data_IF_206219895254
#
_entry.id   IF_206219895254
#
_cell.length_a   1.000
_cell.length_b   1.000
_cell.length_c   1.000
_cell.angle_alpha   90.00
_cell.angle_beta   90.00
_cell.angle_gamma   90.00
#
_symmetry.space_group_name_H-M   'P 1'
#
loop_
_entity.id
_entity.type
_entity.pdbx_description
1 polymer ?
#
# COMPACT_ATOMS: atom_id res chain seq x y z
N UNK A 1 10.60 -20.23 0.89
CA UNK A 1 11.76 -20.31 1.53
C UNK A 1 12.83 -19.84 1.54
N UNK A 2 13.38 -18.54 2.35
CA UNK A 2 14.66 -18.50 2.29
C UNK A 2 15.63 -19.18 2.17
N UNK A 3 16.22 -19.68 1.49
CA UNK A 3 18.19 -20.30 1.20
C UNK A 3 18.89 -19.23 1.32
N UNK A 4 19.35 -19.20 2.73
CA UNK A 4 20.34 -18.41 2.94
C UNK A 4 21.69 -18.88 2.25
N UNK A 5 22.36 -18.61 1.88
CA UNK A 5 23.99 -18.30 1.67
C UNK A 5 24.79 -19.04 2.73
N UNK A 6 25.81 -20.66 2.67
CA UNK A 6 25.89 -20.87 3.52
C UNK A 6 27.68 -20.46 3.53
N UNK A 7 28.50 -19.98 4.46
CA UNK A 7 30.06 -20.20 4.37
C UNK A 7 30.26 -21.50 4.29
N UNK A 8 32.11 -21.63 4.21
CA UNK A 8 32.78 -22.99 3.95
C UNK A 8 32.81 -23.61 5.45
N UNK A 9 31.96 -22.90 6.49
CA UNK A 9 32.30 -23.22 7.95
C UNK A 9 30.83 -23.49 8.40
N UNK A 10 29.89 -23.46 7.31
CA UNK A 10 27.90 -23.48 7.73
C UNK A 10 27.55 -22.66 8.07
N UNK A 11 28.10 -21.43 8.61
CA UNK A 11 27.19 -20.47 9.37
C UNK A 11 26.58 -20.14 8.19
N UNK A 12 25.31 -19.55 8.48
CA UNK A 12 24.08 -18.79 7.77
C UNK A 12 25.03 -17.04 7.65
N UNK A 13 24.64 -16.55 6.19
CA UNK A 13 25.33 -15.47 5.72
C UNK A 13 23.97 -15.26 5.56
N UNK A 14 23.17 -13.77 6.16
CA UNK A 14 22.39 -13.18 5.63
C UNK A 14 22.97 -11.74 5.35
N UNK A 15 22.44 -11.64 4.22
CA UNK A 15 23.44 -10.22 3.44
C UNK A 15 22.21 -8.78 4.35
N UNK A 16 22.58 -7.76 3.95
CA UNK A 16 21.68 -6.56 4.79
C UNK A 16 20.23 -6.93 4.14
N UNK A 17 20.20 -6.93 2.55
CA UNK A 17 18.60 -7.41 2.14
C UNK A 17 18.11 -8.39 2.81
N UNK A 18 18.56 -9.61 3.02
CA UNK A 18 18.02 -10.45 3.61
C UNK A 18 17.73 -10.15 5.19
N UNK A 19 18.24 -9.18 6.05
CA UNK A 19 18.15 -9.01 7.49
C UNK A 19 16.98 -7.72 6.86
N UNK A 20 16.84 -6.87 6.10
CA UNK A 20 15.67 -5.82 5.88
C UNK A 20 14.67 -6.93 5.38
N UNK A 21 14.22 -8.07 4.49
CA UNK A 21 13.35 -9.22 4.57
C UNK A 21 13.07 -9.61 5.57
N UNK A 22 13.76 -10.00 6.34
CA UNK A 22 13.36 -10.61 7.28
C UNK A 22 12.59 -9.85 8.59
N UNK A 23 13.07 -8.20 8.40
CA UNK A 23 12.43 -7.10 9.53
C UNK A 23 11.13 -7.24 8.88
N UNK A 24 11.04 -7.13 7.85
CA UNK A 24 9.88 -6.96 6.49
C UNK A 24 8.38 -8.01 6.72
N UNK A 25 9.11 -9.29 6.89
CA UNK A 25 8.66 -10.63 6.98
C UNK A 25 7.44 -10.59 8.50
N UNK A 26 8.26 -9.58 9.49
CA UNK A 26 8.04 -10.01 10.86
C UNK A 26 7.18 -8.98 11.07
N UNK A 27 7.54 -8.01 10.48
CA UNK A 27 6.25 -6.59 10.70
C UNK A 27 4.87 -7.27 10.05
N UNK A 28 4.88 -7.77 8.92
CA UNK A 28 3.83 -8.71 8.30
C UNK A 28 2.88 -9.59 9.18
N UNK A 29 3.71 -10.33 9.91
CA UNK A 29 3.08 -11.65 10.95
C UNK A 29 2.71 -10.38 12.24
N UNK A 30 3.51 -9.30 12.62
CA UNK A 30 2.86 -8.36 13.56
C UNK A 30 1.59 -7.61 13.35
N UNK A 31 1.83 -7.67 12.17
CA UNK A 31 0.36 -6.76 11.63
C UNK A 31 -0.94 -7.57 11.28
N UNK A 32 -0.78 -8.85 11.49
CA UNK A 32 -1.94 -10.29 11.46
C UNK A 32 -2.10 -10.45 10.10
N UNK A 33 -0.82 -10.87 9.14
CA UNK A 33 -1.05 -11.29 7.81
C UNK A 33 -0.51 -12.85 8.30
N UNK A 34 -1.35 -13.41 7.36
CA UNK A 34 -1.29 -15.20 6.97
C UNK A 34 0.04 -15.51 6.63
N UNK A 35 0.63 -16.28 7.41
CA UNK A 35 1.70 -16.88 6.80
C UNK A 35 2.04 -17.68 5.67
N UNK A 36 0.57 -17.99 5.36
CA UNK A 36 0.63 -18.26 3.33
C UNK A 36 0.79 -17.85 2.41
N UNK A 37 0.14 -16.32 2.73
CA UNK A 37 0.19 -15.17 2.08
C UNK A 37 1.62 -14.46 1.93
N UNK A 38 2.41 -14.65 3.15
CA UNK A 38 3.51 -14.33 3.36
C UNK A 38 4.65 -14.77 2.01
N UNK A 39 4.14 -16.11 1.84
CA UNK A 39 5.21 -17.17 1.23
C UNK A 39 5.03 -16.11 -0.15
N UNK A 40 3.80 -15.94 -0.55
CA UNK A 40 3.49 -15.91 -1.80
C UNK A 40 4.29 -14.41 -2.38
N UNK A 41 4.43 -13.64 -1.29
CA UNK A 41 5.41 -11.96 -1.19
C UNK A 41 6.56 -12.54 -0.91
N UNK A 42 7.29 -13.61 -1.27
CA UNK A 42 8.26 -14.10 -0.79
C UNK A 42 8.75 -15.37 -2.01
N UNK A 43 8.40 -15.56 -3.21
CA UNK A 43 8.81 -16.08 -4.62
C UNK A 43 9.44 -15.07 -4.71
N UNK A 44 10.52 -15.51 -5.28
CA UNK A 44 11.61 -15.22 -6.02
C UNK A 44 10.97 -15.71 -7.72
N UNK A 45 9.91 -15.97 -8.03
CA UNK A 45 9.29 -16.29 -9.69
C UNK A 45 9.08 -15.08 -9.84
N UNK A 46 9.55 -13.89 -10.28
CA UNK A 46 9.12 -12.39 -10.69
C UNK A 46 8.07 -12.73 -11.53
N UNK A 47 7.62 -13.59 -12.31
CA UNK A 47 6.64 -13.99 -13.57
C UNK A 47 5.00 -14.60 -12.48
N UNK A 48 5.54 -15.32 -11.64
CA UNK A 48 4.11 -15.66 -11.05
C UNK A 48 3.88 -14.72 -10.06
N UNK A 49 4.33 -13.81 -9.41
CA UNK A 49 4.00 -12.68 -8.51
C UNK A 49 3.27 -11.49 -9.17
N UNK A 50 4.02 -11.16 -10.64
CA UNK A 50 3.44 -10.23 -11.29
C UNK A 50 1.97 -10.24 -11.95
N UNK A 51 2.25 -11.53 -12.25
CA UNK A 51 0.87 -12.24 -13.03
C UNK A 51 -0.18 -12.36 -11.64
N UNK A 52 0.26 -12.36 -10.45
CA UNK A 52 -1.43 -12.23 -9.41
C UNK A 52 -1.21 -10.88 -9.03
N UNK A 53 -0.25 -10.14 -8.95
CA UNK A 53 -1.00 -8.41 -8.90
C UNK A 53 -1.56 -8.06 -10.04
N UNK A 54 -1.48 -8.37 -11.30
CA UNK A 54 -2.28 -7.77 -12.60
C UNK A 54 -3.67 -8.32 -12.32
N UNK A 55 -3.66 -9.72 -12.03
CA UNK A 55 -5.27 -10.33 -11.85
C UNK A 55 -5.83 -9.36 -10.79
N UNK A 56 -5.28 -9.11 -9.77
CA UNK A 56 -5.64 -8.21 -8.91
C UNK A 56 -6.08 -6.89 -9.24
N UNK A 57 -5.30 -5.74 -10.27
CA UNK A 57 -5.37 -5.01 -10.51
C UNK A 57 -6.42 -5.28 -11.86
N UNK A 58 -6.83 -6.09 -12.87
CA UNK A 58 -8.23 -6.52 -13.26
C UNK A 58 -9.94 -6.66 -12.79
N UNK A 59 -9.49 -7.22 -11.62
CA UNK A 59 -10.35 -7.48 -10.25
C UNK A 59 -10.76 -5.80 -9.74
N UNK A 60 -9.59 -5.49 -9.49
CA UNK A 60 -10.30 -4.06 -8.99
C UNK A 60 -10.78 -3.37 -9.78
N UNK A 61 -10.22 -2.96 -11.24
CA UNK A 61 -11.17 -2.39 -12.53
C UNK A 61 -12.19 -3.18 -13.16
N UNK A 62 -12.88 -4.34 -12.71
CA UNK A 62 -14.26 -4.50 -12.94
C UNK A 62 -15.09 -4.42 -11.90
N UNK A 63 -14.50 -3.96 -10.50
CA UNK A 63 -14.80 -3.87 -9.44
C UNK A 63 -15.40 -2.15 -9.59
N UNK A 64 -14.32 -1.44 -10.45
CA UNK A 64 -14.51 -0.05 -10.59
C UNK A 64 -15.34 0.35 -11.78
N UNK A 65 -15.53 -0.68 -12.93
CA UNK A 65 -16.56 -0.60 -14.21
C UNK A 65 -18.10 -1.43 -13.84
N UNK A 66 -18.23 -1.65 -12.98
CA UNK A 66 -19.45 -2.16 -12.71
C UNK A 66 -19.89 -1.65 -11.55
N UNK A 67 -19.59 -0.24 -11.18
CA UNK A 67 -19.92 0.76 -9.89
C UNK A 67 -20.43 0.36 -8.84
N UNK A 68 -20.19 -0.96 -8.45
CA UNK A 68 -20.71 -1.43 -7.15
C UNK A 68 -19.42 -1.43 -5.85
N UNK A 69 -19.89 -0.10 -5.41
CA UNK A 69 -18.87 0.58 -4.60
C UNK A 69 -18.95 -0.39 -3.16
N UNK A 70 -20.36 -0.83 -2.92
CA UNK A 70 -20.38 -1.30 -1.95
C UNK A 70 -19.67 -2.89 -1.38
N UNK A 71 -19.52 -3.60 -2.49
CA UNK A 71 -18.56 -4.80 -2.83
C UNK A 71 -16.92 -4.38 -3.20
N UNK A 72 -16.60 -3.27 -3.60
CA UNK A 72 -15.27 -2.56 -4.15
C UNK A 72 -14.74 -2.34 -2.65
N UNK A 73 -15.53 -1.49 -1.50
CA UNK A 73 -15.56 -1.12 -0.11
C UNK A 73 -14.66 -2.50 0.45
N UNK A 74 -15.67 -3.46 0.49
CA UNK A 74 -15.48 -4.59 1.36
C UNK A 74 -13.84 -5.44 0.81
N UNK A 75 -13.85 -6.03 -0.38
CA UNK A 75 -12.87 -6.29 -0.97
C UNK A 75 -11.36 -5.45 -0.39
N UNK A 76 -11.61 -4.31 -0.67
CA UNK A 76 -10.14 -3.61 -0.10
C UNK A 76 -9.92 -3.63 0.81
N UNK A 77 -11.45 -3.76 2.16
CA UNK A 77 -10.75 -4.04 3.18
C UNK A 77 -10.66 -5.56 3.41
N UNK A 78 -10.97 -6.11 2.70
CA UNK A 78 -10.31 -7.68 3.07
C UNK A 78 -9.05 -7.71 2.57
N UNK A 79 -8.31 -7.25 1.42
CA UNK A 79 -7.18 -7.00 0.65
C UNK A 79 -6.14 -6.35 2.00
N UNK A 80 -6.73 -5.40 2.78
CA UNK A 80 -5.99 -4.66 3.33
C UNK A 80 -5.59 -5.23 5.02
N UNK A 81 -6.46 -6.19 5.43
CA UNK A 81 -6.50 -7.27 6.21
C UNK A 81 -5.06 -7.96 5.97
N UNK A 82 -5.07 -8.72 4.37
CA UNK A 82 -4.60 -9.88 3.99
C UNK A 82 -2.83 -9.36 3.72
N UNK A 83 -3.12 -8.23 3.23
CA UNK A 83 -1.55 -7.95 2.58
C UNK A 83 -1.30 -6.31 3.24
N UNK A 84 0.30 -6.04 3.49
CA UNK A 84 0.62 -4.81 4.30
C UNK A 84 0.53 -3.40 3.49
N UNK A 85 -0.11 -2.28 3.75
CA UNK A 85 -0.16 -1.21 3.17
C UNK A 85 1.08 -0.74 2.13
N UNK A 86 2.22 -1.27 2.30
CA UNK A 86 3.12 -1.15 1.74
C UNK A 86 3.13 -1.70 0.06
N UNK A 87 3.09 -3.21 0.49
CA UNK A 87 2.73 -4.00 -0.75
C UNK A 87 1.66 -4.06 -1.76
N UNK A 88 0.44 -3.47 -0.99
CA UNK A 88 -1.23 -3.13 -1.65
C UNK A 88 -0.71 -1.39 -2.79
N UNK A 89 -0.21 -0.81 -2.37
CA UNK A 89 0.65 0.65 -2.77
C UNK A 89 1.09 0.27 -3.45
N UNK A 90 2.74 -0.33 -3.31
CA UNK A 90 3.63 -0.81 -4.63
C UNK A 90 3.00 -1.34 -5.54
N UNK A 91 2.39 -2.29 -5.88
CA UNK A 91 1.93 -3.44 -6.90
C UNK A 91 0.30 -3.37 -7.00
N UNK A 92 -0.54 -2.58 -6.55
CA UNK A 92 -1.66 -2.71 -6.92
C UNK A 92 -2.32 -1.17 -7.06
N UNK A 93 -2.28 -0.48 -5.94
CA UNK A 93 -3.29 1.24 -6.45
C UNK A 93 -2.26 1.57 -6.85
N UNK A 94 -0.88 2.09 -6.70
CA UNK A 94 -0.22 2.92 -7.59
C UNK A 94 0.12 2.58 -9.37
N UNK A 95 0.22 1.69 -9.62
CA UNK A 95 0.05 1.10 -10.69
C UNK A 95 -1.35 0.95 -11.34
N UNK A 96 -2.18 0.67 -11.09
CA UNK A 96 -3.46 0.73 -11.52
C UNK A 96 -3.68 2.73 -11.36
N UNK A 97 -3.68 3.10 -10.97
CA UNK A 97 -3.72 4.72 -10.48
C UNK A 97 -3.50 5.16 -11.55
N UNK A 98 -2.00 4.89 -11.75
CA UNK A 98 -1.26 5.31 -13.20
C UNK A 98 -1.78 4.89 -14.63
N UNK A 99 -2.32 3.49 -14.65
CA UNK A 99 -3.32 3.27 -15.81
C UNK A 99 -4.70 3.92 -16.01
N UNK A 100 -5.09 4.20 -15.31
CA UNK A 100 -6.13 5.56 -15.22
C UNK A 100 -5.97 6.83 -15.29
N UNK A 101 -4.68 7.55 -15.39
CA UNK A 101 -4.44 8.55 -15.48
C UNK A 101 -4.31 8.83 -16.71
N UNK A 102 -5.06 8.85 -17.57
CA UNK A 102 -5.13 9.34 -19.22
C UNK A 102 -6.07 10.35 -19.32
N UNK A 103 -5.80 11.18 -20.53
CA UNK A 103 -6.87 12.37 -20.85
C UNK A 103 -8.22 12.30 -20.98
N UNK A 104 -8.87 10.50 -21.02
CA UNK A 104 -9.72 10.12 -21.30
C UNK A 104 -10.79 10.28 -19.95
N UNK A 105 -12.29 11.67 -20.51
CA UNK A 105 -13.39 11.83 -19.39
C UNK A 105 -13.62 10.78 -18.43
N UNK A 106 -13.61 9.18 -18.74
CA UNK A 106 -14.53 7.77 -18.16
C UNK A 106 -13.51 7.81 -17.13
N UNK A 107 -11.91 7.55 -17.77
CA UNK A 107 -10.76 6.75 -17.19
C UNK A 107 -10.60 7.58 -16.08
N UNK A 108 -10.42 9.12 -15.87
CA UNK A 108 -10.87 10.27 -14.84
C UNK A 108 -11.60 10.47 -13.76
N UNK A 109 -12.86 9.70 -13.99
CA UNK A 109 -14.06 9.47 -13.44
C UNK A 109 -13.77 7.92 -12.43
N UNK A 110 -13.08 6.99 -13.04
CA UNK A 110 -12.72 5.88 -12.32
C UNK A 110 -11.93 6.40 -11.30
N UNK A 111 -10.62 6.66 -11.86
CA UNK A 111 -9.72 7.16 -11.15
C UNK A 111 -10.43 8.13 -9.73
N UNK A 112 -10.99 9.10 -9.92
CA UNK A 112 -11.54 9.56 -8.61
C UNK A 112 -12.57 8.86 -7.75
N UNK A 113 -13.51 8.34 -8.25
CA UNK A 113 -13.68 7.09 -7.93
C UNK A 113 -13.00 5.98 -6.94
N UNK A 114 -12.23 5.73 -7.55
CA UNK A 114 -11.14 4.83 -7.15
C UNK A 114 -10.41 5.66 -5.76
N UNK A 115 -9.57 6.92 -5.79
CA UNK A 115 -9.37 7.82 -4.68
C UNK A 115 -10.64 7.98 -3.70
N UNK A 116 -11.90 8.36 -3.83
CA UNK A 116 -12.59 8.43 -2.79
C UNK A 116 -12.36 7.49 -2.34
N UNK A 117 -12.79 6.47 -2.52
CA UNK A 117 -12.98 4.97 -2.24
C UNK A 117 -11.80 4.55 -1.06
N UNK A 118 -10.49 4.99 -2.21
CA UNK A 118 -9.06 4.64 -0.67
C UNK A 118 -8.76 5.55 0.29
N UNK A 119 -9.36 6.95 -0.06
CA UNK A 119 -8.92 8.21 1.27
C UNK A 119 -10.06 7.62 2.37
N UNK A 120 -11.12 7.10 1.84
CA UNK A 120 -12.46 7.06 3.00
C UNK A 120 -11.57 5.82 3.74
N UNK A 121 -11.31 4.30 3.05
CA UNK A 121 -10.60 3.66 3.66
C UNK A 121 -9.41 3.49 4.39
N UNK A 122 -8.46 4.36 4.11
CA UNK A 122 -7.51 4.95 4.64
C UNK A 122 -7.63 5.61 5.91
N UNK A 123 -8.68 6.48 5.58
CA UNK A 123 -9.11 7.51 7.06
C UNK A 123 -9.70 6.80 8.30
N UNK A 124 -10.67 5.65 8.21
CA UNK A 124 -11.00 4.69 8.95
C UNK A 124 -9.86 3.93 9.22
N UNK A 125 -8.33 3.38 8.92
CA UNK A 125 -7.16 3.04 9.08
C UNK A 125 -6.44 3.65 9.97
N UNK A 126 -6.47 4.92 9.28
CA UNK A 126 -5.71 5.76 10.36
C UNK A 126 -6.14 6.39 12.04
N UNK A 127 -7.76 6.35 11.54
CA UNK A 127 -8.31 6.69 13.06
C UNK A 127 -8.34 5.19 13.79
N UNK A 128 -8.31 3.96 13.65
CA UNK A 128 -7.92 3.30 13.82
C UNK A 128 -6.88 2.98 14.67
N UNK A 129 -5.74 3.75 13.79
CA UNK A 129 -4.13 3.40 13.93
C UNK A 129 -3.96 4.34 15.43
N UNK A 130 -4.86 6.10 15.56
CA UNK A 130 -4.47 6.96 16.67
C UNK A 130 -4.80 5.95 17.86
N UNK A 131 -5.97 5.24 18.05
CA UNK A 131 -6.07 4.38 19.41
C UNK A 131 -4.98 3.83 20.18
N UNK A 132 -4.15 3.31 19.16
CA UNK A 132 -2.87 2.71 19.78
C UNK A 132 -2.11 3.89 20.10
N UNK A 133 -1.07 3.41 21.36
CA UNK A 133 0.17 3.87 21.79
C UNK A 133 1.30 3.90 20.79
N UNK A 134 1.41 5.43 20.44
CA UNK A 134 2.72 6.09 19.37
C UNK A 134 3.41 7.66 18.97
N UNK A 135 3.76 7.75 18.25
CA UNK A 135 4.54 8.71 17.91
C UNK A 135 3.66 9.55 16.98
N UNK A 136 3.39 10.67 17.39
CA UNK A 136 2.47 11.83 16.20
C UNK A 136 3.73 12.37 15.28
N UNK A 137 2.61 11.92 14.13
CA UNK A 137 3.52 12.34 12.72
C UNK A 137 2.38 13.42 12.17
N UNK A 138 2.77 14.33 11.18
CA UNK A 138 1.91 15.20 10.38
C UNK A 138 2.38 14.80 9.00
N UNK A 139 1.56 14.25 8.05
CA UNK A 139 2.32 13.78 6.68
C UNK A 139 1.70 15.12 5.93
N UNK A 140 2.38 15.65 5.37
CA UNK A 140 2.12 17.23 4.49
C UNK A 140 2.93 17.52 2.79
N UNK A 141 1.90 17.37 1.68
CA UNK A 141 2.42 17.57 0.45
C UNK A 141 3.39 18.90 0.44
N UNK A 142 4.32 18.69 -0.17
CA UNK A 142 5.00 19.90 -0.77
C UNK A 142 4.77 20.15 -2.50
N UNK A 143 4.11 20.97 -3.15
CA UNK A 143 4.36 20.87 -4.32
C UNK A 143 3.51 20.29 -5.10
N UNK A 144 2.64 18.98 -4.59
CA UNK A 144 2.12 17.79 -5.03
C UNK A 144 0.60 18.09 -5.23
N UNK A 145 0.06 17.84 -6.90
CA UNK A 145 -1.12 17.44 -7.07
C UNK A 145 -1.59 15.88 -6.52
N UNK A 146 -1.40 15.38 -6.42
CA UNK A 146 -2.07 13.91 -6.24
C UNK A 146 -2.07 13.97 -4.44
N UNK A 147 -3.42 14.59 -3.86
CA UNK A 147 -3.49 14.27 -2.65
C UNK A 147 -3.71 12.76 -2.08
N UNK A 148 -4.42 11.62 -3.30
CA UNK A 148 -4.35 10.38 -2.68
C UNK A 148 -3.30 9.77 -2.12
N UNK A 149 -2.08 10.12 -2.59
CA UNK A 149 -0.38 9.70 -2.78
C UNK A 149 -0.66 10.03 -0.98
N UNK A 150 -0.82 11.11 -0.71
CA UNK A 150 -0.05 11.75 0.54
C UNK A 150 -1.29 10.75 1.79
N UNK A 151 -2.18 10.12 1.42
CA UNK A 151 -3.05 9.38 2.20
C UNK A 151 -2.43 8.04 1.83
N UNK A 152 -1.90 7.31 0.95
CA UNK A 152 -1.40 6.07 1.18
C UNK A 152 -0.19 6.23 1.58
N UNK A 153 0.66 7.13 2.05
CA UNK A 153 1.90 7.35 2.44
C UNK A 153 1.77 7.48 3.93
N UNK A 154 0.74 8.15 4.42
CA UNK A 154 0.10 7.87 5.71
C UNK A 154 -0.59 6.78 6.26
N UNK A 155 -0.47 5.92 5.49
CA UNK A 155 -1.14 4.84 6.15
C UNK A 155 0.27 3.64 6.13
N UNK A 156 0.94 3.72 5.27
CA UNK A 156 2.05 2.95 5.10
C UNK A 156 3.04 3.44 6.47
N UNK A 157 2.98 4.52 6.74
CA UNK A 157 3.62 5.35 8.23
C UNK A 157 2.73 4.58 9.59
N UNK A 158 1.23 4.69 9.17
CA UNK A 158 0.41 4.00 10.40
C UNK A 158 1.24 2.97 10.58
N UNK A 159 1.16 1.90 9.87
CA UNK A 159 1.59 0.27 10.50
C UNK A 159 3.00 0.60 10.58
N UNK A 160 3.68 1.68 11.09
CA UNK A 160 4.90 1.49 11.48
C UNK A 160 4.61 2.17 12.92
N UNK A 161 3.70 2.39 13.06
CA UNK A 161 3.57 2.89 14.38
C UNK A 161 3.41 4.37 15.09
N UNK A 162 3.33 4.74 13.91
CA UNK A 162 2.82 6.41 14.11
C UNK A 162 1.55 6.92 13.73
N UNK A 163 1.02 7.74 14.76
CA UNK A 163 -0.51 8.36 14.64
C UNK A 163 -0.19 9.24 13.96
N UNK A 164 -0.45 9.20 12.45
CA UNK A 164 -0.89 9.87 11.56
C UNK A 164 -1.81 10.89 11.38
N UNK A 165 -1.21 12.16 11.22
CA UNK A 165 -2.76 13.18 10.52
C UNK A 165 -2.17 13.57 8.86
N UNK A 166 -3.46 13.82 7.81
CA UNK A 166 -3.22 13.90 6.32
C UNK A 166 -3.40 15.18 6.47
N UNK A 167 -2.32 16.44 5.83
CA UNK A 167 -3.33 17.77 5.85
C UNK A 167 -3.92 17.71 4.18
N UNK A 168 -5.09 18.08 4.40
CA UNK A 168 -5.99 18.00 3.08
C UNK A 168 -6.11 18.10 1.89
N UNK A 169 -4.89 19.36 1.81
CA UNK A 169 -4.29 20.06 0.94
C UNK A 169 -3.01 20.47 0.90
N UNK A 170 -2.51 19.83 -0.24
CA UNK A 170 -0.84 20.13 -0.55
C UNK A 170 -0.82 21.74 -0.01
N UNK A 171 1.06 22.11 0.40
CA UNK A 171 1.17 23.49 0.68
C UNK A 171 1.99 23.55 -0.43
N UNK A 172 1.48 24.97 -1.22
CA UNK A 172 1.46 25.94 -2.29
C UNK A 172 3.42 26.52 -1.68
N UNK A 173 3.99 26.75 -2.69
CA UNK A 173 5.23 27.46 -2.27
C UNK A 173 4.63 28.87 -2.87
N UNK A 174 5.36 29.73 -1.65
CA UNK A 174 5.15 31.04 -1.58
C UNK A 174 5.51 31.51 -2.36
N UNK A 175 5.08 31.76 -3.55
CA UNK A 175 6.07 32.87 -4.57
C UNK A 175 5.56 34.12 -4.12
N UNK A 176 7.03 34.60 -3.08
CA UNK A 176 7.08 35.63 -2.75
C UNK A 176 7.07 36.97 -3.83
N UNK A 177 6.47 37.91 -4.25
CA UNK A 177 6.80 39.09 -5.12
C UNK A 177 8.16 39.52 -5.04
#
# INVERSE_FOLDING_TARGET
MLKPQRTDGGHRLFNDADIDRIREIKRWIDNGVQVSKVKILLSNENVDVQNVWRDQQETLLTYLQSGNLHSLRTWIKELGQDYPAQTLTTHLFIPLRRRLQCQQPTLQALLAILDGVLINYIAICLASARKKQGKDALVVGWNIQDTTRLWLEGWIASQQGWRIDVLARPLAQSTTP
#
